data_IF_776322557963
#
_entry.id   IF_776322557963
#
_cell.length_a   1.000
_cell.length_b   1.000
_cell.length_c   1.000
_cell.angle_alpha   90.00
_cell.angle_beta   90.00
_cell.angle_gamma   90.00
#
_symmetry.space_group_name_H-M   'P 1'
#
loop_
_entity.id
_entity.type
_entity.pdbx_description
1 polymer ?
#
# COMPACT_ATOMS: atom_id res chain seq x y z
N UNK A 1 19.87 -9.69 19.27
CA UNK A 1 19.99 -9.20 17.91
C UNK A 1 18.23 -9.60 18.13
N UNK A 2 17.27 -10.23 19.03
CA UNK A 2 16.31 -10.56 19.14
C UNK A 2 15.06 -9.62 18.73
N UNK A 3 15.14 -8.90 17.99
CA UNK A 3 13.62 -8.22 17.61
C UNK A 3 13.75 -7.47 15.91
N UNK A 4 15.14 -7.85 15.31
CA UNK A 4 14.73 -7.55 13.70
C UNK A 4 13.85 -7.83 13.21
N UNK A 5 12.80 -8.69 13.57
CA UNK A 5 11.53 -9.35 12.96
C UNK A 5 10.50 -8.08 13.28
N UNK A 6 10.67 -7.40 14.38
CA UNK A 6 9.43 -6.65 15.15
C UNK A 6 9.34 -5.16 14.05
N UNK A 7 11.15 -4.89 14.28
CA UNK A 7 11.34 -3.50 13.91
C UNK A 7 12.51 -3.66 12.26
N UNK A 8 11.32 -4.38 11.25
CA UNK A 8 12.70 -4.37 10.15
C UNK A 8 12.85 -3.01 9.45
N UNK A 9 14.51 -3.03 9.07
CA UNK A 9 15.05 -2.10 9.09
C UNK A 9 14.31 -1.32 7.22
N UNK A 10 13.72 -2.41 6.49
CA UNK A 10 13.18 -2.28 5.07
C UNK A 10 11.80 -3.30 5.27
N UNK A 11 10.63 -2.35 4.85
CA UNK A 11 9.20 -3.17 4.59
C UNK A 11 9.05 -3.94 4.52
N UNK A 12 8.93 -5.40 4.95
CA UNK A 12 8.63 -6.76 4.17
C UNK A 12 7.89 -6.98 2.76
N UNK A 13 8.65 -7.21 1.71
CA UNK A 13 7.36 -7.55 0.41
C UNK A 13 6.86 -8.85 0.23
N UNK A 14 6.78 -9.40 1.61
CA UNK A 14 5.72 -10.86 2.10
C UNK A 14 4.90 -10.19 2.54
N UNK A 15 3.07 -10.66 1.86
CA UNK A 15 2.05 -10.39 2.75
C UNK A 15 2.16 -11.05 4.04
N UNK A 16 1.91 -10.41 5.18
CA UNK A 16 1.40 -10.47 6.61
C UNK A 16 0.53 -11.93 6.47
N UNK A 17 1.22 -13.00 7.55
CA UNK A 17 0.35 -14.31 7.39
C UNK A 17 -1.09 -14.26 7.60
N UNK A 18 -2.28 -14.24 7.15
CA UNK A 18 -3.81 -13.86 7.20
C UNK A 18 -4.30 -14.70 8.40
N UNK A 19 -4.25 -13.45 9.55
CA UNK A 19 -4.48 -13.96 11.01
C UNK A 19 -6.16 -14.23 10.93
N UNK A 20 -6.76 -14.45 9.63
CA UNK A 20 -8.32 -14.40 9.67
C UNK A 20 -9.17 -13.21 10.09
N UNK A 21 -8.25 -11.70 10.63
CA UNK A 21 -8.82 -10.84 10.45
C UNK A 21 -8.96 -10.20 8.90
N UNK A 22 -10.36 -9.60 8.91
CA UNK A 22 -10.44 -8.43 7.93
C UNK A 22 -10.27 -7.46 8.42
N UNK A 23 -10.44 -6.04 7.33
CA UNK A 23 -10.03 -4.93 7.68
C UNK A 23 -11.20 -4.26 7.35
N UNK A 24 -12.38 -3.97 7.90
CA UNK A 24 -13.70 -3.69 6.53
C UNK A 24 -13.80 -1.96 7.43
N UNK A 25 -13.87 -0.94 6.17
CA UNK A 25 -14.00 0.46 6.43
C UNK A 25 -15.52 0.76 7.03
N UNK A 26 -15.76 0.81 7.48
CA UNK A 26 -17.35 1.15 8.23
C UNK A 26 -17.52 2.98 7.58
N UNK A 27 -18.19 3.04 6.29
CA UNK A 27 -18.61 4.00 6.13
C UNK A 27 -20.07 4.45 6.28
N UNK A 28 -20.05 5.76 6.61
CA UNK A 28 -21.34 6.54 7.00
C UNK A 28 -22.64 6.08 5.73
N UNK A 29 -23.53 5.49 6.01
CA UNK A 29 -24.62 5.44 5.06
C UNK A 29 -24.73 7.42 4.45
N UNK A 30 -24.48 7.27 3.12
CA UNK A 30 -24.87 8.81 2.37
C UNK A 30 -24.02 9.62 2.26
N UNK A 31 -22.01 8.94 2.40
CA UNK A 31 -20.94 8.91 2.16
C UNK A 31 -21.12 9.28 0.97
N UNK A 32 -20.64 10.30 0.49
CA UNK A 32 -20.08 10.00 -1.36
C UNK A 32 -18.35 9.56 -1.25
N UNK A 33 -18.34 8.88 -1.86
CA UNK A 33 -16.60 8.36 -2.22
C UNK A 33 -15.81 9.69 -2.56
N UNK A 34 -15.10 10.13 -2.47
CA UNK A 34 -14.45 11.22 -2.89
C UNK A 34 -13.23 11.13 -4.13
N UNK A 35 -13.84 11.46 -4.96
CA UNK A 35 -13.03 11.21 -6.36
C UNK A 35 -11.91 12.46 -6.63
N UNK A 36 -10.50 12.30 -6.31
CA UNK A 36 -9.61 13.92 -6.03
C UNK A 36 -8.37 13.49 -7.14
N UNK A 37 -8.31 13.72 -8.45
CA UNK A 37 -7.44 14.26 -9.64
C UNK A 37 -6.06 14.43 -8.89
N UNK A 38 -5.39 13.19 -9.05
CA UNK A 38 -3.96 13.16 -8.96
C UNK A 38 -3.18 14.16 -9.40
N UNK A 39 -2.47 14.99 -8.62
CA UNK A 39 -1.12 16.46 -8.68
C UNK A 39 -0.49 15.71 -9.74
N UNK A 40 0.05 16.65 -10.51
CA UNK A 40 1.01 16.67 -11.16
C UNK A 40 2.39 16.52 -10.70
N UNK A 41 2.58 15.26 -10.61
CA UNK A 41 4.09 14.86 -9.99
C UNK A 41 5.27 15.30 -11.48
N UNK A 42 7.08 15.91 -10.76
CA UNK A 42 7.90 16.00 -11.50
C UNK A 42 8.50 14.71 -12.22
N UNK A 43 8.68 14.75 -13.19
CA UNK A 43 8.74 12.99 -14.13
C UNK A 43 9.93 12.37 -13.51
N UNK A 44 11.02 13.32 -13.02
CA UNK A 44 12.43 12.52 -11.94
C UNK A 44 12.06 11.73 -11.10
N UNK A 45 10.39 12.06 -10.33
CA UNK A 45 9.83 11.27 -9.14
C UNK A 45 8.66 10.24 -9.72
N UNK A 46 8.51 10.53 -10.67
CA UNK A 46 7.44 9.46 -11.44
C UNK A 46 7.72 8.22 -11.68
N UNK A 47 8.98 8.52 -12.04
CA UNK A 47 9.51 6.89 -12.41
C UNK A 47 10.30 6.49 -10.93
N UNK A 48 10.70 6.57 -9.71
CA UNK A 48 10.88 6.12 -8.26
C UNK A 48 9.29 5.64 -7.67
N UNK A 49 8.29 6.58 -7.97
CA UNK A 49 7.19 6.09 -7.59
C UNK A 49 6.35 4.72 -8.86
N UNK A 50 6.55 5.01 -9.32
CA UNK A 50 6.40 3.67 -10.12
C UNK A 50 7.18 2.96 -10.28
N UNK A 51 8.46 2.61 -9.77
CA UNK A 51 9.30 1.43 -8.96
C UNK A 51 8.81 0.83 -7.52
N UNK A 52 8.38 1.86 -7.44
CA UNK A 52 7.88 1.33 -5.73
C UNK A 52 6.83 0.59 -5.85
N UNK A 53 5.37 0.90 -6.57
CA UNK A 53 4.30 0.34 -6.76
C UNK A 53 4.53 -0.70 -7.52
N UNK A 54 5.91 -1.61 -8.47
CA UNK A 54 5.79 -2.15 -9.39
C UNK A 54 6.52 -3.42 -8.73
N UNK A 55 7.16 -2.72 -7.48
CA UNK A 55 7.38 -4.09 -6.38
C UNK A 55 6.61 -4.40 -5.65
N UNK A 56 5.66 -3.77 -4.93
CA UNK A 56 3.93 -3.44 -4.29
C UNK A 56 3.15 -4.81 -4.81
N UNK A 57 3.04 -4.23 -6.07
CA UNK A 57 2.38 -4.90 -7.08
C UNK A 57 3.16 -6.50 -6.99
N UNK A 58 4.39 -6.96 -7.17
CA UNK A 58 4.65 -8.40 -7.33
C UNK A 58 4.85 -8.95 -5.64
N UNK A 59 4.50 -7.70 -4.91
CA UNK A 59 4.20 -8.76 -3.34
C UNK A 59 2.70 -8.72 -3.48
N UNK A 60 1.97 -8.43 -3.93
CA UNK A 60 0.14 -9.04 -3.94
C UNK A 60 -0.13 -7.74 -3.18
N UNK A 61 0.56 -6.52 -2.66
CA UNK A 61 0.00 -5.64 -1.79
C UNK A 61 -0.22 -4.72 -1.79
N UNK A 62 -0.97 -4.14 -4.07
CA UNK A 62 -1.24 -3.22 -4.57
C UNK A 62 -2.18 -3.89 -5.76
N UNK A 63 -2.82 -3.81 -6.22
CA UNK A 63 -3.83 -4.45 -7.44
C UNK A 63 -4.66 -3.37 -8.03
N UNK A 64 -4.70 -3.18 -9.16
CA UNK A 64 -5.39 -2.32 -9.83
C UNK A 64 -7.04 -2.48 -9.51
N UNK A 65 -7.58 -1.52 -9.07
CA UNK A 65 -8.78 -1.22 -8.27
C UNK A 65 -10.02 -1.70 -9.49
#
# INVERSE_FOLDING_TARGET
REHKDVLPDEIPAELPQYKGIKYEIDVVPGTKYCVTRQWPLPRDQMKAIDGFFESRRQAEHVRES
#
